data_IF_485231897355
#
_entry.id   IF_485231897355
#
_cell.length_a   1.000
_cell.length_b   1.000
_cell.length_c   1.000
_cell.angle_alpha   90.00
_cell.angle_beta   90.00
_cell.angle_gamma   90.00
#
_symmetry.space_group_name_H-M   'P 1'
#
loop_
_entity.id
_entity.type
_entity.pdbx_description
1 polymer ?
#
# COMPACT_ATOMS: atom_id res chain seq x y z
N UNK A 1 -14.15 69.63 -15.15
CA UNK A 1 -13.85 68.57 -13.66
C UNK A 1 -15.44 67.05 -14.35
N UNK A 2 -14.25 66.39 -14.64
CA UNK A 2 -14.96 65.01 -15.21
C UNK A 2 -16.56 64.91 -15.66
N UNK A 3 -16.57 64.50 -16.60
CA UNK A 3 -17.97 63.23 -16.83
C UNK A 3 -17.77 63.00 -18.23
N UNK A 4 -17.51 62.22 -19.18
CA UNK A 4 -17.67 60.93 -19.61
C UNK A 4 -18.67 60.94 -20.83
N UNK A 5 -18.23 60.67 -21.99
CA UNK A 5 -19.37 60.49 -23.31
C UNK A 5 -19.12 61.40 -24.38
N UNK A 6 -18.94 61.22 -25.77
CA UNK A 6 -19.31 60.20 -26.52
C UNK A 6 -18.95 60.36 -27.87
N UNK A 7 -17.87 59.74 -28.08
CA UNK A 7 -18.26 58.71 -29.70
C UNK A 7 -18.29 60.01 -30.84
N UNK A 8 -17.08 59.95 -32.05
CA UNK A 8 -17.15 59.12 -33.12
C UNK A 8 -15.73 59.16 -33.64
N UNK A 9 -15.46 58.03 -34.21
CA UNK A 9 -15.39 57.73 -35.77
C UNK A 9 -14.24 58.63 -36.15
N UNK A 10 -13.47 58.44 -37.40
CA UNK A 10 -12.67 57.19 -38.15
C UNK A 10 -11.91 57.73 -39.03
N UNK A 11 -10.96 56.72 -38.98
CA UNK A 11 -9.63 57.21 -40.62
C UNK A 11 -8.15 57.22 -40.34
N UNK A 12 -7.90 55.66 -40.44
CA UNK A 12 -6.77 54.85 -41.17
C UNK A 12 -5.78 55.73 -41.59
N UNK A 13 -5.10 54.66 -41.22
CA UNK A 13 -4.32 54.71 -42.14
C UNK A 13 -3.37 53.33 -41.72
N UNK A 14 -2.42 52.50 -42.90
CA UNK A 14 -2.05 51.36 -43.04
C UNK A 14 -0.71 51.73 -42.91
N UNK A 15 -0.18 50.86 -42.03
CA UNK A 15 0.99 50.65 -42.03
C UNK A 15 1.62 48.93 -41.31
N UNK A 16 1.89 47.97 -42.58
CA UNK A 16 2.50 46.40 -42.78
C UNK A 16 3.38 46.08 -41.66
N UNK A 17 3.12 45.60 -41.06
CA UNK A 17 3.72 44.90 -40.30
C UNK A 17 3.72 43.31 -40.28
N UNK A 18 4.96 42.20 -40.72
CA UNK A 18 4.94 41.13 -41.04
C UNK A 18 5.12 40.70 -39.94
N UNK A 19 4.29 40.00 -38.67
CA UNK A 19 4.19 39.32 -37.64
C UNK A 19 4.53 37.72 -38.23
N UNK A 20 6.08 37.57 -37.94
CA UNK A 20 6.00 35.62 -38.51
C UNK A 20 5.58 35.44 -37.29
N UNK A 21 4.66 34.80 -36.74
CA UNK A 21 4.22 33.90 -35.91
C UNK A 21 5.83 32.77 -35.75
N UNK A 22 6.50 32.87 -35.28
CA UNK A 22 7.43 32.30 -34.97
C UNK A 22 6.81 31.55 -33.59
N UNK A 23 6.33 29.97 -34.06
CA UNK A 23 5.60 29.20 -33.02
C UNK A 23 6.93 28.86 -32.47
N UNK A 24 7.18 28.96 -31.23
CA UNK A 24 8.08 28.33 -30.25
C UNK A 24 8.82 26.88 -30.34
N UNK A 25 9.31 26.47 -31.34
CA UNK A 25 9.91 25.16 -31.86
C UNK A 25 9.65 24.07 -29.95
N UNK A 26 8.74 23.80 -29.84
CA UNK A 26 8.80 22.83 -28.48
C UNK A 26 9.93 22.58 -28.46
N UNK A 27 10.98 22.71 -27.42
CA UNK A 27 12.44 22.07 -27.43
C UNK A 27 11.72 21.08 -27.07
N UNK A 28 12.09 20.20 -27.56
CA UNK A 28 12.36 18.11 -27.28
C UNK A 28 12.38 18.11 -25.78
N UNK A 29 11.80 17.69 -25.23
CA UNK A 29 11.67 17.31 -23.77
C UNK A 29 12.69 16.57 -23.49
N UNK A 30 14.03 17.07 -23.16
CA UNK A 30 15.41 16.13 -22.49
C UNK A 30 14.82 15.44 -21.56
N UNK A 31 15.33 13.69 -22.05
CA UNK A 31 14.89 12.85 -21.29
C UNK A 31 16.13 12.39 -20.42
N UNK A 32 16.56 12.85 -19.39
CA UNK A 32 17.60 12.53 -18.76
C UNK A 32 17.31 11.35 -17.56
N UNK A 33 18.87 10.53 -17.41
CA UNK A 33 17.89 9.02 -16.12
C UNK A 33 19.52 9.64 -15.06
N UNK A 34 19.23 9.49 -13.91
CA UNK A 34 20.00 9.56 -12.96
C UNK A 34 19.80 8.42 -11.65
N UNK A 35 21.15 8.37 -11.09
CA UNK A 35 20.80 7.06 -10.22
C UNK A 35 21.60 8.36 -8.53
N UNK A 36 20.68 8.15 -7.83
CA UNK A 36 20.71 9.10 -6.31
C UNK A 36 20.80 10.58 -6.79
N UNK A 37 20.52 11.17 -7.76
CA UNK A 37 21.03 12.15 -8.41
C UNK A 37 21.62 12.67 -9.27
N UNK A 38 22.55 11.93 -9.58
CA UNK A 38 23.86 11.61 -10.12
C UNK A 38 23.45 11.64 -11.70
N UNK A 39 22.95 12.33 -12.66
CA UNK A 39 23.08 12.01 -13.74
C UNK A 39 24.07 11.10 -14.80
N UNK A 40 23.41 9.69 -15.20
CA UNK A 40 24.07 8.73 -15.49
C UNK A 40 24.37 9.04 -17.13
N UNK A 41 25.98 9.02 -17.25
CA UNK A 41 26.33 9.70 -18.50
C UNK A 41 26.11 7.99 -19.71
N UNK A 42 25.14 8.03 -20.61
CA UNK A 42 25.03 7.55 -21.54
C UNK A 42 25.19 7.79 -23.21
N UNK A 43 26.62 6.81 -23.13
CA UNK A 43 26.86 7.18 -24.36
C UNK A 43 26.12 6.58 -25.57
N UNK A 44 26.77 7.25 -26.56
CA UNK A 44 25.42 7.07 -27.66
C UNK A 44 25.57 5.48 -28.36
N UNK A 45 26.96 4.89 -28.21
CA UNK A 45 26.89 3.59 -28.17
C UNK A 45 26.10 2.57 -27.60
N UNK A 46 25.51 2.60 -26.86
CA UNK A 46 24.16 2.59 -25.75
C UNK A 46 23.28 2.81 -25.82
N UNK A 47 23.07 3.48 -26.71
CA UNK A 47 21.46 4.43 -26.97
C UNK A 47 20.87 5.24 -26.11
N UNK A 48 20.29 6.07 -27.06
CA UNK A 48 19.39 7.28 -26.09
C UNK A 48 18.25 6.85 -25.96
N UNK A 49 17.96 7.78 -24.30
CA UNK A 49 16.15 7.58 -23.82
C UNK A 49 15.54 8.02 -24.44
N UNK A 50 14.36 7.87 -24.56
CA UNK A 50 12.91 8.47 -25.18
C UNK A 50 12.15 8.45 -24.01
N UNK A 51 10.55 8.95 -25.26
CA UNK A 51 9.49 8.70 -24.29
C UNK A 51 8.56 7.92 -25.30
N UNK A 52 7.46 7.07 -25.07
CA UNK A 52 6.45 6.55 -26.15
C UNK A 52 5.37 7.05 -25.86
N UNK A 53 4.61 6.25 -26.77
CA UNK A 53 3.29 7.40 -26.83
C UNK A 53 2.45 6.76 -25.55
N UNK A 54 2.94 5.73 -24.61
CA UNK A 54 2.40 5.78 -22.99
C UNK A 54 2.90 6.87 -22.16
N UNK A 55 4.00 7.41 -23.02
CA UNK A 55 4.22 8.74 -21.84
C UNK A 55 5.51 7.88 -21.28
N UNK A 56 5.97 6.89 -21.34
CA UNK A 56 6.77 6.45 -20.20
C UNK A 56 8.19 6.95 -21.02
N UNK A 57 9.29 6.60 -19.99
CA UNK A 57 10.59 6.93 -20.48
C UNK A 57 11.47 5.56 -20.70
N UNK A 58 11.16 5.25 -21.85
CA UNK A 58 12.07 4.25 -22.64
C UNK A 58 13.78 4.54 -22.34
N UNK A 59 14.40 3.52 -21.64
CA UNK A 59 15.95 3.19 -21.32
C UNK A 59 16.64 1.68 -22.09
N UNK A 60 17.44 2.07 -22.80
CA UNK A 60 18.36 0.82 -23.04
C UNK A 60 18.51 -0.13 -21.63
N UNK A 61 18.34 -1.20 -21.91
CA UNK A 61 18.20 -2.01 -20.56
C UNK A 61 19.77 -2.19 -19.91
N UNK A 62 20.77 -2.50 -21.04
CA UNK A 62 21.80 -2.29 -20.62
C UNK A 62 22.67 -1.26 -19.45
N UNK A 63 22.43 -0.19 -20.31
CA UNK A 63 22.84 1.05 -19.39
C UNK A 63 22.36 1.05 -17.78
N UNK A 64 20.62 1.03 -17.65
CA UNK A 64 20.51 0.51 -16.47
C UNK A 64 21.47 -0.10 -15.41
N UNK A 65 21.19 -1.86 -15.91
CA UNK A 65 21.67 -3.01 -15.11
C UNK A 65 22.88 -2.47 -15.25
N UNK A 66 23.91 -2.04 -16.16
CA UNK A 66 25.25 -1.89 -15.59
C UNK A 66 25.89 -1.00 -14.93
N UNK A 67 25.00 -0.03 -15.17
CA UNK A 67 25.43 1.25 -13.87
C UNK A 67 25.05 0.75 -12.74
N UNK A 68 23.96 0.12 -12.24
CA UNK A 68 23.76 -0.62 -11.12
C UNK A 68 24.34 -2.39 -10.69
N UNK A 69 25.34 -2.03 -11.05
CA UNK A 69 26.14 -3.18 -10.70
C UNK A 69 25.79 -5.23 -11.54
N UNK A 70 24.74 -4.71 -12.50
CA UNK A 70 24.48 -6.05 -12.74
C UNK A 70 24.47 -6.65 -14.17
N UNK A 71 24.65 -7.62 -14.54
CA UNK A 71 25.16 -8.44 -16.01
C UNK A 71 24.12 -8.96 -16.68
N UNK A 72 24.19 -8.60 -18.10
CA UNK A 72 22.91 -8.66 -18.56
C UNK A 72 23.59 -9.42 -20.01
N UNK A 73 22.58 -10.69 -20.04
CA UNK A 73 22.90 -11.61 -21.07
C UNK A 73 21.74 -11.40 -22.08
N UNK A 74 21.81 -11.94 -23.62
CA UNK A 74 20.91 -11.61 -24.45
C UNK A 74 20.61 -13.68 -25.29
N UNK A 75 19.69 -14.00 -25.65
CA UNK A 75 19.13 -15.14 -26.30
C UNK A 75 18.73 -14.95 -27.30
N UNK A 76 18.79 -15.07 -28.52
CA UNK A 76 18.42 -14.33 -29.57
C UNK A 76 17.20 -15.87 -30.34
N UNK A 77 17.66 -16.75 -29.76
CA UNK A 77 16.33 -18.12 -29.97
C UNK A 77 14.70 -17.62 -29.34
N UNK A 78 14.92 -16.83 -28.20
CA UNK A 78 13.84 -16.70 -27.28
C UNK A 78 13.87 -14.63 -27.72
N UNK A 79 14.58 -14.24 -28.21
CA UNK A 79 14.67 -12.22 -28.02
C UNK A 79 14.27 -11.99 -26.54
N UNK A 80 15.22 -12.92 -25.65
CA UNK A 80 15.16 -12.29 -24.18
C UNK A 80 16.39 -12.01 -23.43
N UNK A 81 16.36 -10.96 -23.14
CA UNK A 81 17.15 -10.20 -22.22
C UNK A 81 16.76 -10.67 -20.92
N UNK A 82 18.27 -11.06 -20.31
CA UNK A 82 18.58 -11.70 -18.82
C UNK A 82 19.32 -10.64 -17.86
N UNK A 83 19.13 -10.20 -16.95
CA UNK A 83 19.74 -9.35 -15.61
C UNK A 83 19.97 -10.52 -14.45
N UNK A 84 20.83 -10.58 -14.47
CA UNK A 84 21.75 -11.26 -13.23
C UNK A 84 20.79 -12.88 -13.16
N UNK A 85 20.97 -13.22 -14.46
CA UNK A 85 20.46 -14.45 -14.62
C UNK A 85 18.96 -15.24 -14.21
N UNK A 86 18.12 -13.89 -13.66
CA UNK A 86 16.86 -14.06 -12.59
C UNK A 86 15.89 -13.39 -13.63
N UNK A 87 16.42 -11.55 -14.08
CA UNK A 87 15.20 -11.13 -14.31
C UNK A 87 15.53 -11.38 -15.75
N UNK A 88 14.11 -11.47 -16.22
CA UNK A 88 14.16 -12.13 -18.14
C UNK A 88 12.87 -11.27 -18.46
N UNK A 89 13.50 -10.54 -19.87
CA UNK A 89 12.56 -9.51 -20.58
C UNK A 89 12.96 -9.99 -22.21
N UNK A 90 11.23 -10.20 -22.15
CA UNK A 90 11.52 -10.61 -23.54
C UNK A 90 10.94 -9.41 -24.71
N UNK A 91 11.78 -9.42 -25.71
CA UNK A 91 11.12 -8.83 -26.58
C UNK A 91 9.48 -9.14 -27.28
N UNK A 92 8.73 -7.72 -27.15
CA UNK A 92 7.42 -7.83 -27.63
C UNK A 92 5.70 -8.25 -26.25
N UNK A 93 6.88 -8.59 -25.53
CA UNK A 93 6.34 -8.63 -24.06
C UNK A 93 6.15 -7.32 -23.32
N UNK A 94 5.06 -7.26 -22.70
CA UNK A 94 4.66 -5.91 -21.74
C UNK A 94 4.71 -6.86 -19.81
N UNK A 95 5.42 -7.88 -20.29
CA UNK A 95 5.79 -8.43 -18.54
C UNK A 95 7.49 -8.69 -18.86
N UNK A 96 7.85 -8.81 -17.53
CA UNK A 96 9.03 -8.89 -16.65
C UNK A 96 8.72 -9.97 -15.81
N UNK A 97 9.58 -10.96 -15.77
CA UNK A 97 9.45 -12.15 -15.04
C UNK A 97 10.98 -12.12 -14.03
N UNK A 98 10.36 -12.14 -12.92
CA UNK A 98 11.74 -11.83 -11.71
C UNK A 98 11.45 -13.34 -11.02
N UNK A 99 12.47 -13.72 -9.83
CA UNK A 99 11.92 -14.50 -8.78
C UNK A 99 10.81 -14.27 -7.87
N UNK A 100 10.45 -12.77 -8.01
CA UNK A 100 9.64 -12.45 -7.46
C UNK A 100 8.13 -12.89 -8.04
N UNK A 101 8.49 -12.71 -9.49
CA UNK A 101 6.67 -12.95 -9.89
C UNK A 101 7.10 -11.86 -11.27
N UNK A 102 5.96 -11.89 -12.01
CA UNK A 102 5.62 -10.97 -13.24
C UNK A 102 5.06 -9.67 -12.84
N UNK A 103 6.60 -8.74 -13.50
CA UNK A 103 5.64 -7.21 -13.42
C UNK A 103 5.30 -7.11 -14.73
N UNK A 104 3.95 -6.30 -14.19
CA UNK A 104 3.34 -6.09 -16.18
C UNK A 104 4.02 -4.15 -15.82
N UNK A 105 4.31 -4.17 -17.44
CA UNK A 105 4.67 -3.22 -17.51
C UNK A 105 3.36 -2.37 -18.54
N UNK A 106 3.36 -1.27 -18.49
CA UNK A 106 2.28 -0.35 -19.51
C UNK A 106 2.29 -0.37 -21.10
N UNK A 107 3.75 -0.74 -21.23
CA UNK A 107 4.16 -0.77 -22.26
C UNK A 107 5.15 -2.13 -22.84
N UNK A 108 5.04 -2.66 -24.19
CA UNK A 108 5.92 -3.79 -24.54
C UNK A 108 7.81 -3.20 -24.63
N UNK A 109 8.20 -4.57 -23.94
CA UNK A 109 9.74 -4.09 -24.68
C UNK A 109 9.91 -4.31 -26.03
N UNK A 110 10.77 -3.30 -26.62
CA UNK A 110 10.96 -3.07 -27.99
C UNK A 110 12.24 -3.21 -28.10
N UNK A 111 12.61 -3.81 -29.55
CA UNK A 111 13.98 -3.40 -30.29
C UNK A 111 14.01 -2.51 -30.75
N UNK A 112 15.62 -1.69 -30.54
CA UNK A 112 15.09 -0.78 -31.67
C UNK A 112 16.91 -0.70 -31.89
N UNK A 113 17.51 -0.61 -33.13
CA UNK A 113 18.66 -0.54 -33.28
C UNK A 113 19.76 -2.01 -32.74
N UNK A 114 19.08 -2.54 -32.53
CA UNK A 114 19.62 -3.46 -31.67
C UNK A 114 19.82 -3.69 -30.15
N UNK A 115 19.21 -2.87 -29.68
CA UNK A 115 18.91 -2.55 -27.98
C UNK A 115 17.54 -2.77 -27.64
N UNK A 116 17.89 -3.24 -26.37
CA UNK A 116 16.51 -3.67 -25.76
C UNK A 116 15.83 -2.18 -25.11
N UNK A 117 14.87 -1.52 -25.50
CA UNK A 117 14.24 -0.76 -24.49
C UNK A 117 13.22 -1.15 -23.58
N UNK A 118 13.16 -0.90 -22.74
CA UNK A 118 11.97 -0.77 -21.48
C UNK A 118 11.34 0.59 -20.38
N UNK A 119 10.59 0.91 -19.86
CA UNK A 119 10.24 1.81 -19.00
C UNK A 119 11.01 1.78 -17.80
N UNK A 120 12.03 2.73 -17.42
CA UNK A 120 13.21 2.82 -16.46
C UNK A 120 12.29 2.85 -15.65
N UNK A 121 11.59 2.74 -15.09
CA UNK A 121 10.54 2.44 -13.77
C UNK A 121 10.63 0.87 -13.80
N UNK A 122 10.35 0.20 -14.67
CA UNK A 122 10.19 -1.25 -14.71
C UNK A 122 10.91 -1.70 -14.56
N UNK A 123 12.41 -1.37 -14.82
CA UNK A 123 13.70 -2.24 -15.26
C UNK A 123 14.23 -1.76 -13.59
N UNK A 124 14.25 -0.43 -13.29
CA UNK A 124 14.50 -0.32 -11.82
C UNK A 124 14.28 -1.48 -10.66
N UNK A 125 12.63 -1.21 -10.47
CA UNK A 125 11.51 -2.02 -9.47
C UNK A 125 12.03 -3.43 -9.57
N UNK A 126 11.98 -3.97 -11.38
CA UNK A 126 12.48 -4.95 -11.19
C UNK A 126 13.80 -5.69 -10.60
N UNK A 127 14.85 -5.06 -10.53
CA UNK A 127 16.34 -5.07 -9.58
C UNK A 127 15.92 -4.63 -8.20
N UNK A 128 14.84 -3.85 -8.03
CA UNK A 128 14.58 -3.65 -6.38
C UNK A 128 15.27 -2.31 -6.02
N UNK A 129 15.10 -1.43 -7.43
CA UNK A 129 14.68 0.11 -6.87
C UNK A 129 14.23 0.86 -6.89
N UNK A 130 13.72 1.97 -6.48
CA UNK A 130 13.32 2.81 -6.21
C UNK A 130 13.29 4.06 -7.93
N UNK A 131 12.27 4.80 -8.57
CA UNK A 131 12.52 5.37 -9.70
C UNK A 131 11.47 6.99 -9.30
N UNK A 132 12.21 7.61 -8.40
CA UNK A 132 11.38 9.06 -8.69
C UNK A 132 11.25 9.95 -9.55
N UNK A 133 10.63 11.13 -10.10
CA UNK A 133 10.77 12.03 -11.31
C UNK A 133 10.57 12.81 -11.15
N UNK A 134 11.23 14.12 -11.43
CA UNK A 134 11.07 15.28 -11.82
C UNK A 134 11.00 16.14 -12.98
N UNK A 135 10.52 17.17 -13.57
CA UNK A 135 10.40 17.88 -14.52
C UNK A 135 10.83 19.30 -13.89
N UNK A 136 11.92 19.67 -14.36
CA UNK A 136 12.52 21.03 -14.19
C UNK A 136 13.09 21.42 -15.74
N UNK A 137 12.69 22.72 -15.89
CA UNK A 137 13.03 23.94 -16.98
C UNK A 137 13.04 22.60 -18.11
N UNK A 138 12.15 22.03 -18.70
CA UNK A 138 11.51 21.23 -19.67
C UNK A 138 12.81 19.98 -19.67
N UNK A 139 13.32 19.80 -18.68
CA UNK A 139 14.16 18.48 -18.25
C UNK A 139 13.39 17.60 -17.50
N UNK A 140 12.96 16.35 -18.45
CA UNK A 140 12.23 15.28 -17.69
C UNK A 140 13.50 14.18 -17.15
N UNK A 141 13.68 14.52 -15.73
CA UNK A 141 14.86 13.27 -15.23
C UNK A 141 14.07 12.36 -14.29
N UNK A 142 14.39 11.13 -14.88
CA UNK A 142 13.50 9.95 -14.49
C UNK A 142 15.21 9.53 -13.20
N UNK A 143 15.19 9.50 -11.69
CA UNK A 143 16.19 9.44 -11.09
C UNK A 143 16.03 7.72 -10.12
N UNK A 144 16.74 7.05 -10.70
CA UNK A 144 16.64 5.96 -9.69
C UNK A 144 17.64 5.73 -8.47
N UNK A 145 16.58 5.16 -7.29
CA UNK A 145 16.98 5.90 -6.08
C UNK A 145 17.41 4.11 -5.40
N UNK A 146 18.50 4.12 -4.79
CA UNK A 146 18.82 3.22 -4.07
C UNK A 146 18.35 3.09 -2.83
N UNK A 147 17.52 4.27 -2.51
CA UNK A 147 16.62 4.39 -1.17
C UNK A 147 15.22 3.67 -1.71
N UNK A 148 14.72 2.91 -1.06
CA UNK A 148 12.84 2.33 -1.45
C UNK A 148 12.14 2.86 -0.58
N UNK A 149 10.93 3.82 -1.20
CA UNK A 149 10.11 3.80 0.17
C UNK A 149 8.87 3.01 0.20
N UNK A 150 8.58 2.24 0.60
CA UNK A 150 7.27 1.65 1.18
C UNK A 150 6.75 1.33 1.95
N UNK A 151 5.08 1.80 1.31
CA UNK A 151 3.69 2.61 2.02
C UNK A 151 3.15 0.74 2.19
N UNK A 152 3.27 0.74 3.76
CA UNK A 152 1.89 -0.33 4.36
C UNK A 152 1.00 0.18 4.47
N UNK A 153 -0.36 0.02 4.45
CA UNK A 153 -1.88 -0.23 5.37
C UNK A 153 -1.49 -1.60 5.84
N UNK A 154 -1.67 -1.15 7.12
CA UNK A 154 -2.06 -2.61 8.03
C UNK A 154 -3.17 -2.17 9.09
N UNK A 155 -3.78 -3.10 9.33
CA UNK A 155 -4.98 -2.81 10.35
C UNK A 155 -4.94 -2.70 11.55
N UNK A 156 -5.18 -1.56 12.30
CA UNK A 156 -4.67 -1.33 14.09
C UNK A 156 -4.46 -2.17 14.57
N UNK A 157 -5.12 -3.43 14.59
CA UNK A 157 -4.60 -4.09 15.41
C UNK A 157 -3.38 -4.79 15.25
N UNK A 158 -2.39 -4.58 14.41
CA UNK A 158 -1.17 -5.18 13.76
C UNK A 158 -0.03 -4.57 14.57
N UNK A 159 -0.49 -2.65 15.07
CA UNK A 159 0.66 -2.12 15.35
C UNK A 159 1.73 -2.50 15.86
N UNK A 160 1.65 -2.86 17.03
CA UNK A 160 2.88 -3.29 17.84
C UNK A 160 3.57 -4.36 17.16
N UNK A 161 3.23 -5.30 16.78
CA UNK A 161 3.69 -6.45 16.03
C UNK A 161 4.45 -5.91 14.69
N UNK A 162 3.68 -5.24 13.94
CA UNK A 162 4.36 -4.51 12.88
C UNK A 162 5.41 -3.62 13.14
N UNK A 163 5.52 -2.86 14.42
CA UNK A 163 6.77 -2.01 15.02
C UNK A 163 7.56 -2.81 14.87
N UNK A 164 7.61 -4.18 15.68
CA UNK A 164 8.95 -4.69 16.20
C UNK A 164 9.32 -5.31 14.50
N UNK A 165 8.43 -6.03 13.86
CA UNK A 165 8.75 -6.33 12.38
C UNK A 165 9.15 -5.48 11.48
N UNK A 166 8.75 -4.23 11.65
CA UNK A 166 9.72 -2.80 10.71
C UNK A 166 10.98 -2.77 11.03
N UNK A 167 11.61 -2.65 12.48
CA UNK A 167 12.61 -2.86 12.85
C UNK A 167 13.56 -3.96 12.32
N UNK A 168 13.07 -5.09 12.73
CA UNK A 168 13.76 -6.58 12.11
C UNK A 168 13.98 -6.27 10.56
N UNK A 169 13.17 -5.98 9.65
CA UNK A 169 13.20 -5.95 8.49
C UNK A 169 14.24 -5.09 7.85
N UNK A 170 14.61 -3.45 8.57
CA UNK A 170 14.83 -2.38 8.40
C UNK A 170 16.64 -3.12 8.63
N UNK A 171 16.80 -3.86 9.62
CA UNK A 171 18.44 -4.39 9.73
C UNK A 171 18.54 -4.56 9.00
N UNK A 172 17.83 -5.94 8.11
CA UNK A 172 18.21 -6.54 6.77
C UNK A 172 18.31 -5.56 5.72
N UNK A 173 17.80 -4.76 5.45
CA UNK A 173 17.19 -3.56 4.58
C UNK A 173 17.49 -2.45 4.74
N UNK A 174 18.56 -1.69 4.91
CA UNK A 174 18.86 -0.66 5.38
C UNK A 174 18.68 0.46 4.66
N UNK A 175 18.40 0.34 3.05
CA UNK A 175 18.60 1.35 2.24
C UNK A 175 16.66 1.06 2.08
N UNK A 176 15.67 0.60 2.51
CA UNK A 176 14.41 0.66 2.58
C UNK A 176 14.04 1.57 3.71
N UNK A 177 12.97 2.44 3.56
CA UNK A 177 12.13 3.51 4.50
C UNK A 177 10.85 2.97 4.78
N UNK A 178 10.27 2.23 5.46
CA UNK A 178 9.37 1.55 5.48
C UNK A 178 8.31 2.68 6.59
N UNK A 179 6.84 3.08 5.70
CA UNK A 179 6.06 3.66 6.35
C UNK A 179 4.44 2.80 6.04
N UNK A 180 4.84 2.77 7.62
CA UNK A 180 3.02 1.76 8.23
C UNK A 180 1.92 2.39 8.50
N UNK A 181 1.25 3.68 7.51
CA UNK A 181 -0.28 3.29 7.96
C UNK A 181 -1.10 2.69 8.92
N UNK A 182 -1.40 3.17 10.13
CA UNK A 182 -2.39 2.15 10.56
C UNK A 182 -3.64 2.08 10.64
N UNK A 183 -5.09 1.48 10.72
CA UNK A 183 -6.08 1.79 10.79
C UNK A 183 -7.12 1.18 10.40
N UNK A 184 -8.52 1.05 10.61
CA UNK A 184 -9.58 0.50 10.46
C UNK A 184 -9.93 -0.20 9.22
N UNK A 185 -9.56 -1.64 9.43
CA UNK A 185 -9.62 -2.18 7.92
C UNK A 185 -9.91 -1.42 6.42
N UNK A 186 -11.75 -1.43 6.99
CA UNK A 186 -12.85 -1.09 6.13
C UNK A 186 -12.37 0.63 5.59
N UNK A 187 -11.81 1.40 6.46
CA UNK A 187 -11.63 2.68 6.01
C UNK A 187 -10.33 2.72 5.36
N UNK A 188 -9.25 1.41 6.00
CA UNK A 188 -7.71 1.57 4.73
C UNK A 188 -8.03 1.26 3.08
N UNK A 189 -8.97 0.01 3.57
CA UNK A 189 -9.80 -0.45 1.97
C UNK A 189 -10.51 0.86 1.25
N UNK A 190 -11.10 1.59 1.80
CA UNK A 190 -12.05 2.60 1.34
C UNK A 190 -10.80 3.59 0.67
N UNK A 191 -9.76 3.63 1.36
CA UNK A 191 -8.64 4.78 0.70
C UNK A 191 -7.81 4.24 -0.30
N UNK A 192 -7.79 2.95 -0.04
CA UNK A 192 -6.80 2.56 -1.63
C UNK A 192 -7.75 2.18 -3.04
N UNK A 193 -9.25 2.19 -2.34
CA UNK A 193 -10.03 1.81 -3.58
C UNK A 193 -10.37 3.77 -4.15
N UNK A 194 -9.77 5.08 -3.72
CA UNK A 194 -9.86 6.02 -3.72
C UNK A 194 -8.83 6.28 -4.41
N UNK A 195 -7.63 5.57 -4.50
CA UNK A 195 -6.24 5.78 -5.29
C UNK A 195 -5.10 5.83 -4.22
N UNK A 196 -5.47 5.81 -2.75
CA UNK A 196 -4.40 6.17 -1.88
C UNK A 196 -2.71 5.01 -2.21
N UNK A 197 -1.66 5.78 -2.52
CA UNK A 197 -0.78 5.25 -2.73
C UNK A 197 0.06 4.27 -1.67
N UNK A 198 -0.19 3.10 -1.77
CA UNK A 198 -0.14 1.91 -1.14
C UNK A 198 0.42 0.81 -1.81
N UNK A 199 1.69 0.54 -1.08
CA UNK A 199 2.17 -1.16 -1.74
C UNK A 199 1.56 -2.10 -1.62
N UNK A 200 1.48 -2.19 -0.13
CA UNK A 200 0.98 -3.61 0.54
C UNK A 200 -0.23 -2.72 1.19
N UNK A 201 -1.19 -4.07 1.35
CA UNK A 201 -2.33 -3.99 2.10
C UNK A 201 -2.45 -5.15 3.55
N UNK A 202 -2.58 -5.44 4.76
CA UNK A 202 -2.30 -6.07 5.42
C UNK A 202 -4.19 -5.90 6.43
N UNK A 203 -4.75 -6.71 6.31
CA UNK A 203 -5.99 -6.74 6.72
C UNK A 203 -6.57 -7.60 7.77
N UNK A 204 -7.34 -6.90 8.45
CA UNK A 204 -8.09 -8.16 9.70
C UNK A 204 -9.50 -8.73 9.14
N UNK A 205 -9.38 -8.68 7.87
CA UNK A 205 -10.85 -9.55 7.38
C UNK A 205 -10.34 -9.98 6.18
N UNK A 206 -10.77 -11.21 5.52
CA UNK A 206 -10.84 -11.13 4.53
C UNK A 206 -11.67 -10.80 3.59
N UNK A 207 -12.95 -10.50 3.78
CA UNK A 207 -13.49 -9.91 3.42
C UNK A 207 -13.45 -8.35 2.75
N UNK A 208 -12.43 -7.15 3.30
CA UNK A 208 -12.38 -6.11 3.11
C UNK A 208 -10.76 -6.50 1.39
N UNK A 209 -10.24 -7.87 1.89
CA UNK A 209 -9.43 -8.19 0.99
C UNK A 209 -10.45 -8.62 -0.64
N UNK A 210 -11.37 -9.12 -0.49
CA UNK A 210 -12.22 -9.74 -1.76
C UNK A 210 -12.79 -8.86 -2.36
N UNK A 211 -13.38 -7.14 -1.53
CA UNK A 211 -13.74 -6.41 -1.98
C UNK A 211 -11.95 -5.92 -3.32
N UNK A 212 -11.21 -5.39 -2.43
CA UNK A 212 -10.13 -4.82 -3.31
C UNK A 212 -10.12 -5.58 -4.53
N UNK A 213 -9.98 -7.45 -4.72
CA UNK A 213 -9.72 -8.39 -5.26
C UNK A 213 -11.07 -7.97 -6.57
N UNK A 214 -11.91 -8.31 -6.32
CA UNK A 214 -13.12 -8.30 -6.69
C UNK A 214 -13.38 -7.02 -7.70
N UNK A 215 -12.62 -6.19 -7.20
CA UNK A 215 -12.39 -4.23 -8.03
C UNK A 215 -11.21 -4.73 -9.00
N UNK A 216 -10.20 -5.62 -8.67
CA UNK A 216 -8.97 -5.57 -9.73
C UNK A 216 -7.99 -4.70 -8.97
N UNK A 217 -7.93 -4.77 -8.01
CA UNK A 217 -6.94 -3.53 -7.15
C UNK A 217 -5.77 -4.43 -6.39
N UNK A 218 -5.58 -5.46 -6.50
CA UNK A 218 -4.69 -6.44 -5.92
C UNK A 218 -4.06 -7.00 -7.19
N UNK A 219 -2.54 -7.51 -6.46
CA UNK A 219 -2.31 -8.67 -7.39
C UNK A 219 -2.32 -9.81 -6.90
N UNK A 220 -3.77 -10.46 -7.17
CA UNK A 220 -3.84 -11.75 -7.16
C UNK A 220 -3.20 -12.83 -6.45
N UNK A 221 -1.71 -13.47 -7.13
CA UNK A 221 -1.68 -13.81 -6.50
C UNK A 221 -0.32 -14.02 -5.38
N UNK A 222 -0.47 -12.73 -5.26
CA UNK A 222 0.33 -12.14 -3.92
C UNK A 222 -0.90 -12.48 -2.47
N UNK A 223 -2.30 -12.66 -2.85
CA UNK A 223 -2.79 -13.16 -1.66
C UNK A 223 -2.40 -14.12 -0.71
N UNK A 224 -2.43 -13.60 0.73
CA UNK A 224 -1.91 -14.59 1.56
C UNK A 224 -2.42 -14.65 2.64
N UNK A 225 -3.03 -15.38 3.75
CA UNK A 225 -3.79 -15.76 4.81
C UNK A 225 -2.49 -15.94 5.67
N UNK A 226 -1.98 -15.03 6.96
CA UNK A 226 -0.89 -15.32 7.60
C UNK A 226 -1.21 -15.71 8.98
N UNK A 227 -2.00 -14.76 9.26
CA UNK A 227 -2.67 -14.61 10.73
C UNK A 227 -4.05 -15.15 10.76
N UNK A 228 -4.22 -15.59 12.48
CA UNK A 228 -5.61 -15.59 12.75
C UNK A 228 -5.28 -14.90 14.55
N UNK A 229 -6.86 -14.88 14.62
CA UNK A 229 -6.85 -13.89 16.18
C UNK A 229 -8.23 -15.04 16.59
N UNK A 230 -8.73 -13.94 18.13
CA UNK A 230 -9.69 -14.30 18.69
C UNK A 230 -10.58 -13.35 18.93
N UNK A 231 -11.66 -13.07 19.11
CA UNK A 231 -12.65 -12.06 20.07
C UNK A 231 -12.67 -11.87 21.40
N UNK A 232 -12.51 -11.42 21.77
CA UNK A 232 -12.62 -11.01 23.36
C UNK A 232 -13.66 -9.96 23.68
N UNK A 233 -14.38 -10.46 25.02
CA UNK A 233 -15.25 -9.07 25.63
C UNK A 233 -13.76 -8.69 26.95
N UNK A 234 -13.88 -7.45 26.89
CA UNK A 234 -12.55 -7.01 27.83
C UNK A 234 -13.48 -5.76 28.38
N UNK A 235 -13.08 -5.45 29.99
CA UNK A 235 -13.63 -4.43 30.69
C UNK A 235 -12.49 -3.44 31.33
N UNK A 236 -12.60 -2.47 32.29
CA UNK A 236 -11.43 -1.53 32.80
C UNK A 236 -10.86 -2.56 33.82
N UNK A 237 -9.60 -2.76 33.71
CA UNK A 237 -9.05 -3.52 34.79
C UNK A 237 -9.50 -3.67 36.23
N UNK A 238 -9.97 -2.17 36.34
CA UNK A 238 -10.63 -2.28 38.40
C UNK A 238 -11.89 -1.70 38.15
N UNK A 239 -12.33 -2.79 37.17
CA UNK A 239 -14.16 -2.87 36.61
C UNK A 239 -14.48 -3.60 38.19
N UNK A 240 -16.14 -3.12 39.19
CA UNK A 240 -16.61 -4.06 39.56
C UNK A 240 -17.53 -4.55 39.38
N UNK A 241 -17.66 -4.18 38.05
CA UNK A 241 -19.16 -4.66 37.48
C UNK A 241 -19.19 -6.41 37.27
N UNK A 242 -20.08 -7.28 37.11
CA UNK A 242 -20.15 -9.00 37.61
C UNK A 242 -20.53 -9.10 35.75
N UNK A 243 -19.44 -8.52 35.05
CA UNK A 243 -19.21 -9.55 33.15
C UNK A 243 -18.43 -10.39 33.31
N UNK A 244 -19.37 -11.50 33.23
CA UNK A 244 -18.35 -13.18 33.07
C UNK A 244 -18.60 -13.45 31.21
N UNK A 245 -19.27 -13.18 31.06
CA UNK A 245 -19.90 -13.44 29.81
C UNK A 245 -20.32 -12.50 28.45
N UNK A 246 -20.54 -12.92 27.54
CA UNK A 246 -21.26 -11.67 26.28
C UNK A 246 -22.66 -11.55 26.85
N UNK A 247 -23.36 -12.13 27.48
CA UNK A 247 -24.50 -12.27 27.53
C UNK A 247 -24.65 -10.95 28.49
N UNK A 248 -23.76 -11.37 29.64
CA UNK A 248 -24.03 -9.74 30.63
C UNK A 248 -23.80 -8.47 30.41
N UNK A 249 -23.50 -8.46 29.17
CA UNK A 249 -23.42 -6.74 28.92
C UNK A 249 -24.81 -6.59 28.40
N UNK A 250 -25.67 -7.03 28.66
CA UNK A 250 -26.97 -6.43 28.35
C UNK A 250 -27.57 -6.17 29.75
N UNK A 251 -27.14 -6.42 31.03
CA UNK A 251 -27.30 -6.23 32.23
C UNK A 251 -27.47 -4.79 32.46
N UNK A 252 -28.46 -4.33 33.65
CA UNK A 252 -28.82 -2.73 33.84
C UNK A 252 -27.90 -2.32 34.13
N UNK A 253 -26.97 -2.30 35.16
CA UNK A 253 -25.58 -2.23 36.12
C UNK A 253 -24.71 -1.79 34.05
N UNK A 254 -24.34 -2.28 33.26
CA UNK A 254 -24.22 -2.40 32.00
C UNK A 254 -24.49 -0.85 31.59
N UNK A 255 -24.21 0.21 31.44
CA UNK A 255 -24.72 1.47 30.46
C UNK A 255 -23.82 1.74 28.99
N UNK A 256 -22.50 1.17 28.82
CA UNK A 256 -22.39 1.44 27.62
C UNK A 256 -21.19 0.20 27.23
N UNK A 257 -21.47 -0.37 25.56
CA UNK A 257 -20.49 -0.98 25.47
C UNK A 257 -19.80 -0.10 23.99
N UNK A 258 -18.46 -0.55 24.57
CA UNK A 258 -18.07 -0.18 22.94
C UNK A 258 -17.57 -1.06 21.51
N UNK A 259 -17.93 -0.73 20.42
CA UNK A 259 -17.82 -2.10 19.48
C UNK A 259 -17.42 -1.32 18.18
N UNK A 260 -16.40 -1.77 17.38
CA UNK A 260 -16.05 -1.24 15.99
C UNK A 260 -17.53 -0.92 15.38
N UNK A 261 -17.41 0.28 14.24
CA UNK A 261 -18.07 0.30 13.69
C UNK A 261 -17.92 -0.49 12.33
N UNK A 262 -19.27 -1.20 12.26
CA UNK A 262 -19.31 -2.68 11.54
C UNK A 262 -19.24 -2.82 10.27
N UNK A 263 -19.71 -2.13 9.59
CA UNK A 263 -19.60 -1.48 8.05
C UNK A 263 -17.81 -1.34 7.99
N UNK A 264 -17.14 -0.64 8.72
CA UNK A 264 -15.61 -0.63 8.53
C UNK A 264 -14.60 -1.32 10.02
N UNK A 265 -15.32 -1.67 10.34
CA UNK A 265 -13.79 -2.24 11.44
C UNK A 265 -14.30 -3.68 11.64
N UNK A 266 -13.29 -4.47 10.91
CA UNK A 266 -14.12 -5.94 11.22
C UNK A 266 -13.83 -6.42 12.97
N UNK A 267 -13.37 -5.85 13.51
CA UNK A 267 -14.01 -6.55 15.42
C UNK A 267 -15.39 -6.41 15.53
N UNK A 268 -15.54 -5.16 15.21
CA UNK A 268 -16.98 -4.74 15.21
C UNK A 268 -18.29 -5.72 14.19
N UNK A 269 -17.75 -5.90 13.15
CA UNK A 269 -18.85 -7.23 12.36
C UNK A 269 -18.04 -8.37 13.01
N UNK A 270 -17.07 -8.99 13.44
CA UNK A 270 -17.01 -10.26 14.31
C UNK A 270 -17.85 -9.55 15.58
N UNK A 271 -18.31 -8.96 16.13
CA UNK A 271 -19.10 -8.84 17.70
C UNK A 271 -20.35 -8.29 17.42
N UNK A 272 -20.89 -8.00 16.61
CA UNK A 272 -22.52 -8.37 16.03
C UNK A 272 -22.72 -9.62 15.34
N UNK A 273 -21.30 -10.50 14.62
CA UNK A 273 -22.07 -11.74 14.75
C UNK A 273 -22.09 -12.72 16.11
N UNK A 274 -21.07 -12.54 16.59
CA UNK A 274 -21.48 -13.01 18.05
C UNK A 274 -22.87 -12.47 18.67
N UNK A 275 -23.47 -11.40 19.13
CA UNK A 275 -24.11 -10.92 19.72
C UNK A 275 -25.81 -11.32 18.94
N UNK A 276 -25.41 -11.53 17.45
CA UNK A 276 -26.57 -12.24 16.19
C UNK A 276 -26.49 -13.31 17.14
N UNK A 277 -25.97 -13.95 16.75
CA UNK A 277 -25.69 -15.86 17.09
C UNK A 277 -26.36 -15.82 18.90
N UNK A 278 -25.91 -15.04 19.70
CA UNK A 278 -26.60 -14.99 20.80
C UNK A 278 -27.89 -14.81 20.75
N UNK A 279 -28.59 -13.92 20.18
CA UNK A 279 -30.04 -13.04 20.26
C UNK A 279 -29.63 -12.28 20.86
N UNK A 280 -29.11 -11.28 21.11
CA UNK A 280 -28.98 -10.11 21.72
C UNK A 280 -28.19 -8.55 21.44
N UNK A 281 -28.68 -8.94 19.98
CA UNK A 281 -27.49 -7.82 19.20
C UNK A 281 -28.62 -6.43 19.22
N UNK A 282 -30.11 -6.57 19.38
CA UNK A 282 -30.47 -5.14 19.15
C UNK A 282 -30.72 -4.72 20.71
N UNK A 283 -30.38 -5.40 21.83
CA UNK A 283 -30.13 -4.93 23.11
C UNK A 283 -28.60 -4.89 23.44
N UNK A 284 -27.53 -5.00 22.72
CA UNK A 284 -26.27 -4.61 22.67
C UNK A 284 -26.82 -3.13 21.84
N UNK A 285 -26.99 -3.04 20.44
CA UNK A 285 -27.02 -1.53 19.74
C UNK A 285 -27.51 -1.07 20.59
N UNK A 286 -28.29 -0.83 21.72
CA UNK A 286 -28.94 -0.01 22.51
C UNK A 286 -28.03 0.71 23.25
N UNK A 287 -26.85 0.26 23.57
CA UNK A 287 -25.99 0.34 24.72
C UNK A 287 -24.91 0.90 23.88
N UNK A 288 -24.39 0.91 22.47
CA UNK A 288 -23.14 0.79 21.89
C UNK A 288 -22.66 2.04 21.09
N UNK A 289 -21.76 2.55 21.64
CA UNK A 289 -20.84 2.73 21.08
C UNK A 289 -19.70 2.46 20.08
N UNK A 290 -19.95 3.20 18.92
CA UNK A 290 -19.04 2.64 17.84
C UNK A 290 -17.85 3.52 17.78
N UNK A 291 -16.23 2.76 17.51
CA UNK A 291 -15.13 2.99 16.96
C UNK A 291 -14.77 3.03 15.93
N UNK A 292 -14.10 3.76 15.21
CA UNK A 292 -13.44 3.77 14.12
C UNK A 292 -12.28 2.88 13.68
N UNK A 293 -12.06 2.38 14.97
CA UNK A 293 -11.03 0.85 14.74
C UNK A 293 -11.18 0.11 16.04
N UNK A 294 -10.70 -0.67 16.56
CA UNK A 294 -9.97 -1.90 17.77
C UNK A 294 -8.94 -1.41 18.42
N UNK A 295 -8.30 -0.10 18.27
CA UNK A 295 -7.56 0.47 19.30
C UNK A 295 -8.30 1.58 20.04
N UNK A 296 -9.21 2.61 19.48
CA UNK A 296 -10.18 3.57 20.01
C UNK A 296 -11.13 2.26 21.00
N UNK A 297 -11.51 1.32 20.31
CA UNK A 297 -12.58 0.71 21.16
C UNK A 297 -11.80 0.16 22.66
N UNK A 298 -10.49 -0.36 22.07
CA UNK A 298 -9.80 -0.66 23.48
C UNK A 298 -9.29 0.77 24.58
N UNK A 299 -9.33 1.57 23.84
CA UNK A 299 -8.55 2.74 24.60
C UNK A 299 -9.80 3.73 25.40
N UNK A 300 -11.00 3.28 24.54
CA UNK A 300 -12.51 3.81 25.77
C UNK A 300 -12.76 3.03 26.71
N UNK A 301 -12.41 1.85 26.81
CA UNK A 301 -12.11 0.78 28.07
C UNK A 301 -11.15 0.77 29.18
N UNK A 302 -9.88 1.03 28.55
CA UNK A 302 -8.85 1.55 29.34
C UNK A 302 -9.09 3.07 30.43
N UNK A 303 -10.17 3.60 29.57
CA UNK A 303 -10.31 4.88 30.40
C UNK A 303 -11.44 5.15 31.06
N UNK A 304 -12.23 4.01 31.39
CA UNK A 304 -13.85 3.85 32.01
C UNK A 304 -14.47 4.68 30.54
N UNK A 305 -14.40 5.02 29.99
CA UNK A 305 -15.30 5.91 28.88
C UNK A 305 -17.01 4.95 28.40
N UNK A 306 -16.20 3.71 28.27
CA UNK A 306 -17.72 2.60 28.93
C UNK A 306 -17.48 1.17 29.98
N UNK A 307 -18.14 0.81 30.39
CA UNK A 307 -17.93 -0.63 30.76
C UNK A 307 -17.48 -1.87 30.50
N UNK A 308 -17.35 -1.58 29.23
CA UNK A 308 -17.46 -2.94 28.14
C UNK A 308 -17.15 -2.53 27.04
N UNK A 309 -15.76 -3.82 26.21
CA UNK A 309 -15.76 -3.48 25.03
C UNK A 309 -15.83 -4.95 23.85
N UNK A 310 -15.65 -4.76 22.69
CA UNK A 310 -15.32 -6.44 22.33
C UNK A 310 -13.52 -5.94 21.63
N UNK A 311 -13.16 -6.92 21.56
CA UNK A 311 -11.82 -6.52 20.57
C UNK A 311 -11.04 -7.41 20.65
N UNK A 312 -9.58 -7.31 20.04
CA UNK A 312 -9.16 -8.68 19.70
C UNK A 312 -8.35 -9.46 20.53
N UNK A 313 -8.04 -10.33 21.09
CA UNK A 313 -7.18 -11.15 21.98
C UNK A 313 -5.84 -10.40 22.24
N UNK A 314 -4.92 -10.17 20.55
CA UNK A 314 -4.16 -9.33 20.62
C UNK A 314 -3.58 -8.14 21.32
N UNK A 315 -5.34 -7.32 21.06
CA UNK A 315 -4.72 -6.11 21.84
C UNK A 315 -5.19 -5.82 23.27
N UNK A 316 -5.95 -6.98 23.52
CA UNK A 316 -6.21 -7.00 25.23
C UNK A 316 -4.95 -7.38 25.80
N UNK A 317 -4.22 -8.64 25.22
CA UNK A 317 -2.69 -8.78 26.04
C UNK A 317 -1.77 -7.75 26.31
N UNK A 318 -1.98 -6.64 25.38
CA UNK A 318 -0.92 -5.18 25.34
C UNK A 318 -0.88 -4.44 26.68
N UNK A 319 -2.58 -5.16 26.78
CA UNK A 319 -3.30 -3.48 27.68
C UNK A 319 -2.39 -3.94 28.94
N UNK A 320 -2.22 -3.19 30.20
CA UNK A 320 -2.05 -3.41 31.64
C UNK A 320 -3.74 -2.66 32.14
N UNK A 321 -4.77 -1.65 31.27
CA UNK A 321 -5.70 -1.41 31.70
C UNK A 321 -7.05 -1.84 31.60
N UNK A 322 -6.78 -3.07 31.06
CA UNK A 322 -7.74 -3.31 30.42
C UNK A 322 -8.11 -5.05 30.89
N UNK A 323 -9.28 -6.16 31.66
CA UNK A 323 -8.92 -7.24 31.35
C UNK A 323 -10.06 -7.91 30.37
N UNK A 324 -9.83 -9.43 30.08
CA UNK A 324 -10.23 -9.94 28.97
C UNK A 324 -11.24 -10.83 30.21
N UNK A 325 -12.62 -10.79 29.72
CA UNK A 325 -13.88 -11.33 30.86
C UNK A 325 -14.08 -12.65 30.06
N UNK A 326 -13.85 -12.42 28.78
CA UNK A 326 -14.77 -13.61 27.96
C UNK A 326 -14.45 -13.78 26.97
N UNK A 327 -14.30 -14.75 26.03
CA UNK A 327 -13.72 -15.27 24.71
C UNK A 327 -14.95 -15.31 24.13
N UNK A 328 -15.04 -14.95 22.73
CA UNK A 328 -16.53 -15.30 22.04
C UNK A 328 -16.68 -16.60 21.70
N UNK A 329 -17.89 -17.39 21.95
CA UNK A 329 -18.24 -18.61 21.70
C UNK A 329 -17.92 -19.40 20.53
N UNK A 330 -17.34 -20.36 20.34
CA UNK A 330 -17.12 -20.93 18.88
C UNK A 330 -18.14 -21.20 18.23
N UNK A 331 -17.31 -21.06 17.00
CA UNK A 331 -18.86 -20.87 15.94
C UNK A 331 -19.92 -19.97 16.16
N UNK A 332 -19.31 -18.76 16.75
CA UNK A 332 -20.72 -17.18 17.04
C UNK A 332 -19.73 -16.42 15.94
N UNK A 333 -18.87 -16.74 15.29
CA UNK A 333 -18.34 -15.67 13.76
C UNK A 333 -17.94 -16.04 13.36
N UNK A 334 -17.19 -15.94 12.35
CA UNK A 334 -16.64 -16.43 11.00
C UNK A 334 -14.83 -16.99 11.93
N UNK A 335 -14.06 -17.65 10.94
CA UNK A 335 -12.73 -17.14 11.21
C UNK A 335 -12.21 -15.99 11.16
N UNK A 336 -11.45 -15.77 11.88
CA UNK A 336 -10.81 -14.24 12.13
C UNK A 336 -9.72 -13.99 11.67
N UNK A 337 -8.94 -13.98 10.22
CA UNK A 337 -7.83 -14.14 9.49
C UNK A 337 -7.90 -12.94 8.94
N UNK A 338 -6.45 -12.81 8.85
CA UNK A 338 -5.30 -11.42 8.49
C UNK A 338 -4.91 -11.95 7.23
N UNK A 339 -5.36 -11.36 6.45
CA UNK A 339 -4.76 -11.49 4.44
C UNK A 339 -3.77 -10.68 4.14
N UNK A 340 -2.52 -10.54 3.53
CA UNK A 340 -1.59 -9.13 3.10
C UNK A 340 -1.55 -9.75 1.47
N UNK A 341 -1.84 -8.67 1.02
CA UNK A 341 -1.39 -8.31 -0.56
C UNK A 341 -1.08 -7.09 -0.86
N UNK A 342 -0.23 -7.64 -2.08
CA UNK A 342 0.52 -6.23 -2.99
C UNK A 342 -0.85 -5.60 -3.52
N UNK A 343 -0.61 -4.16 -3.67
CA UNK A 343 -1.43 -3.17 -4.41
C UNK A 343 -1.06 -3.48 -5.41
N UNK A 344 -2.16 -3.64 -6.65
CA UNK A 344 -1.85 -3.25 -8.51
C UNK A 344 -1.43 -1.86 -8.72
N UNK A 345 -1.43 -0.90 -8.30
CA UNK A 345 -0.79 -0.06 -8.37
C UNK A 345 0.90 0.52 -7.50
N UNK A 346 1.47 -0.79 -7.20
CA UNK A 346 2.77 -0.46 -6.46
C UNK A 346 3.82 -0.26 -7.22
N UNK A 347 4.45 1.11 -7.04
CA UNK A 347 5.74 1.09 -7.76
C UNK A 347 7.05 0.65 -7.67
N UNK A 348 6.98 -0.05 -6.44
CA UNK A 348 7.93 -0.75 -5.64
C UNK A 348 8.08 -2.59 -5.62
N UNK A 349 6.84 -3.34 -6.91
CA UNK A 349 6.83 -4.82 -6.36
C UNK A 349 8.10 -5.59 -5.65
N UNK A 350 8.88 -5.36 -6.30
CA UNK A 350 9.86 -6.18 -5.79
C UNK A 350 10.24 -5.98 -4.47
N UNK A 351 10.33 -4.72 -3.93
CA UNK A 351 10.44 -4.70 -2.29
C UNK A 351 9.26 -5.04 -2.31
N UNK A 352 8.07 -4.94 -2.52
CA UNK A 352 6.91 -5.30 -1.50
C UNK A 352 6.70 -6.46 -1.48
N UNK A 353 7.09 -7.20 -2.35
CA UNK A 353 7.03 -9.09 -2.29
C UNK A 353 8.28 -9.61 -1.55
N UNK A 354 9.51 -8.75 -1.82
CA UNK A 354 10.03 -8.93 -0.25
C UNK A 354 9.41 -8.98 0.89
N UNK A 355 9.32 -7.98 1.03
CA UNK A 355 8.61 -7.22 2.50
C UNK A 355 7.14 -8.64 2.51
N UNK A 356 6.65 -8.84 2.20
CA UNK A 356 5.69 -10.08 1.93
C UNK A 356 6.14 -11.34 1.91
N UNK A 357 7.38 -11.62 1.88
CA UNK A 357 7.56 -12.66 2.17
C UNK A 357 8.54 -12.86 3.21
N UNK A 358 8.69 -11.51 3.69
CA UNK A 358 9.38 -11.27 5.38
C UNK A 358 8.13 -11.33 6.34
N UNK A 359 7.46 -11.36 6.12
CA UNK A 359 5.60 -11.37 7.00
C UNK A 359 5.77 -12.68 7.09
N UNK A 360 6.28 -14.01 6.40
CA UNK A 360 5.86 -15.50 6.28
C UNK A 360 7.34 -15.90 6.62
N UNK A 361 8.00 -15.35 7.15
CA UNK A 361 9.70 -15.34 7.89
C UNK A 361 9.61 -15.90 9.15
N UNK A 362 10.58 -17.09 9.61
CA UNK A 362 10.75 -17.43 10.78
C UNK A 362 10.67 -16.61 12.21
N UNK A 363 11.53 -15.46 11.25
CA UNK A 363 11.78 -13.98 12.68
C UNK A 363 10.46 -13.39 12.56
N UNK A 364 9.58 -13.28 12.05
CA UNK A 364 8.35 -12.39 11.56
C UNK A 364 7.09 -13.56 12.83
N UNK A 365 7.25 -14.89 12.22
CA UNK A 365 6.24 -15.80 12.81
C UNK A 365 6.51 -15.52 14.52
N UNK A 366 7.58 -15.68 14.57
CA UNK A 366 7.76 -15.46 16.09
C UNK A 366 7.74 -13.99 17.08
N UNK A 367 7.69 -13.08 15.97
CA UNK A 367 7.33 -11.81 16.44
C UNK A 367 5.56 -11.96 16.33
N UNK A 368 4.79 -12.66 15.83
CA UNK A 368 3.17 -12.69 15.78
C UNK A 368 3.06 -13.43 16.95
N UNK A 369 3.28 -14.38 17.12
CA UNK A 369 3.53 -15.41 18.44
C UNK A 369 3.04 -14.43 19.59
N UNK A 370 4.49 -14.14 19.43
CA UNK A 370 4.66 -13.25 20.86
C UNK A 370 3.54 -12.23 21.48
N UNK A 371 3.27 -11.85 20.10
CA UNK A 371 1.94 -10.93 20.37
C UNK A 371 0.90 -11.33 20.12
N UNK A 372 0.61 -12.93 20.53
CA UNK A 372 -0.83 -13.63 20.41
C UNK A 372 -1.57 -13.83 19.32
N UNK A 373 -1.19 -13.70 17.97
CA UNK A 373 -1.40 -14.37 16.89
C UNK A 373 -1.09 -15.32 16.60
N UNK A 374 -2.02 -16.00 16.26
CA UNK A 374 -2.27 -17.40 15.52
C UNK A 374 -1.55 -17.47 14.28
N UNK A 375 -0.24 -17.95 14.13
CA UNK A 375 0.14 -17.59 12.58
C UNK A 375 0.04 -18.50 11.48
N UNK A 376 -0.90 -18.35 10.64
CA UNK A 376 -1.74 -19.81 9.43
C UNK A 376 -0.85 -20.25 8.79
#
# INVERSE_FOLDING_TARGET
MNLRKRVLMLGAMLAFIFCIFITPASAATKAVVALDGNPLSISSSYGTPFIDANNRMQVPIRVIAENLGAKVSWDGSTSTATINGTIKITVGSADIITSYGTIAMDTKAVNKNGRIYIPVRSVANAMGYGVSATNKNGVLTADITTKVDLTISAAASLKDAMGEIKNLYLAEKPKTNLIINFGGSGALQQQIEQGANVDLFFSAATSNMDTLKNKGLLIDSTVRNLLGNKLVLVVPNDSSLAIKSFADVTDASVKKIALGEASTVPAGKYAEQVFTHLNLLDKVKAKAVYGSDVKQVLNWVETGNVDAGVVYLTDAKISTKAKVVATAPEGSHKAIVYPAALIKTTNNYTASRDFLNFLTSDKAKAVFDKYGFNVL
#
